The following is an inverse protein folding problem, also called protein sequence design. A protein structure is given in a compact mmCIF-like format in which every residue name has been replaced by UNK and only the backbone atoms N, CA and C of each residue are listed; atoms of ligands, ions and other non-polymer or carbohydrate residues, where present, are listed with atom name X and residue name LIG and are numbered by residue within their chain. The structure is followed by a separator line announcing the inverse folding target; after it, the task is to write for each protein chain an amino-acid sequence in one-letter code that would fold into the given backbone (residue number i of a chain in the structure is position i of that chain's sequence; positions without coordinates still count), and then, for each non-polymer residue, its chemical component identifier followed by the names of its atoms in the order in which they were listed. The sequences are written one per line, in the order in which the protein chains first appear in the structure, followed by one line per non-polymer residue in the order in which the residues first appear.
data_IF_750265350385
#
_entry.id   IF_750265350385
#
_cell.length_a   1.000
_cell.length_b   1.000
_cell.length_c   1.000
_cell.angle_alpha   90.00
_cell.angle_beta   90.00
_cell.angle_gamma   90.00
#
_symmetry.space_group_name_H-M   'P 1'
#
loop_
_entity.id
_entity.type
_entity.pdbx_description
1 polymer ?
#
# COMPACT_ATOMS: atom_id res chain seq x y z
N UNK A 1 68.36 46.90 -19.05
CA UNK A 1 67.46 46.47 -20.80
C UNK A 1 67.36 45.32 -20.75
N UNK A 2 68.31 44.86 -21.35
CA UNK A 2 68.46 43.34 -21.99
C UNK A 2 67.27 42.06 -21.23
N UNK A 3 68.14 42.32 -19.75
CA UNK A 3 67.25 41.22 -18.65
C UNK A 3 65.74 41.20 -18.81
N UNK A 4 64.99 42.36 -18.75
CA UNK A 4 63.68 42.52 -18.33
C UNK A 4 63.27 42.56 -19.83
N UNK A 5 63.74 42.55 -20.53
CA UNK A 5 62.94 41.74 -21.82
C UNK A 5 62.93 40.67 -22.58
N UNK A 6 64.03 39.99 -21.65
CA UNK A 6 63.86 38.35 -22.33
C UNK A 6 62.83 37.63 -20.88
N UNK A 7 63.32 38.08 -19.75
CA UNK A 7 61.94 37.80 -18.78
C UNK A 7 60.51 38.26 -19.50
N UNK A 8 60.29 39.30 -19.62
CA UNK A 8 58.84 39.19 -20.52
C UNK A 8 58.53 38.80 -21.00
N UNK A 9 59.63 38.04 -22.01
CA UNK A 9 59.06 37.76 -23.52
C UNK A 9 58.92 35.58 -22.80
N UNK A 10 59.79 35.33 -21.82
CA UNK A 10 59.54 34.07 -21.33
C UNK A 10 58.12 33.86 -20.46
N UNK A 11 57.96 35.14 -19.60
CA UNK A 11 56.17 35.30 -19.33
C UNK A 11 55.32 34.94 -20.30
N UNK A 12 55.56 35.92 -21.34
CA UNK A 12 54.79 35.46 -22.96
C UNK A 12 54.32 34.32 -23.31
N UNK A 13 55.93 33.56 -23.53
CA UNK A 13 55.63 32.62 -24.13
C UNK A 13 54.33 31.58 -23.00
N UNK A 14 54.88 31.60 -21.64
CA UNK A 14 54.06 30.82 -20.53
C UNK A 14 52.20 31.17 -20.52
N UNK A 15 52.13 32.49 -21.00
CA UNK A 15 50.94 32.92 -20.53
C UNK A 15 50.46 32.26 -22.31
N UNK A 16 51.21 32.32 -23.10
CA UNK A 16 50.14 31.57 -24.13
C UNK A 16 50.30 29.77 -23.96
N UNK A 17 51.15 29.57 -23.58
CA UNK A 17 51.12 27.79 -23.36
C UNK A 17 50.01 27.59 -22.15
N UNK A 18 49.79 28.42 -20.99
CA UNK A 18 48.20 28.25 -20.56
C UNK A 18 47.28 28.64 -20.97
N UNK A 19 47.11 29.68 -21.86
CA UNK A 19 45.80 29.74 -22.69
C UNK A 19 45.47 28.60 -23.78
N UNK A 20 46.93 28.09 -23.75
CA UNK A 20 46.25 26.47 -24.57
C UNK A 20 45.49 25.30 -23.89
N UNK A 21 46.41 25.53 -22.80
CA UNK A 21 45.74 24.77 -21.84
C UNK A 21 44.32 24.77 -21.61
N UNK A 22 43.92 25.80 -20.96
CA UNK A 22 42.80 26.19 -20.87
C UNK A 22 41.98 26.36 -21.88
N UNK A 23 42.20 26.53 -22.92
CA UNK A 23 40.86 26.25 -24.24
C UNK A 23 40.87 24.97 -24.46
N UNK A 24 41.92 23.72 -24.13
CA UNK A 24 41.87 22.26 -24.06
C UNK A 24 40.70 21.94 -22.89
N UNK A 25 41.16 22.75 -21.92
CA UNK A 25 40.50 22.14 -20.43
C UNK A 25 38.80 22.64 -20.89
N UNK A 26 38.46 23.59 -21.29
CA UNK A 26 37.17 24.10 -22.01
C UNK A 26 36.79 23.61 -22.92
N UNK A 27 37.28 23.20 -24.13
CA UNK A 27 36.65 22.13 -25.04
C UNK A 27 36.19 20.82 -24.06
N UNK A 28 37.02 20.26 -23.59
CA UNK A 28 37.29 18.61 -22.84
C UNK A 28 35.83 19.21 -21.51
N UNK A 29 35.78 20.42 -21.21
CA UNK A 29 34.52 20.62 -20.03
C UNK A 29 33.09 20.39 -20.74
N UNK A 30 33.10 21.39 -21.55
CA UNK A 30 31.92 21.24 -22.62
C UNK A 30 31.32 19.94 -23.86
N UNK A 31 32.75 19.18 -23.64
CA UNK A 31 32.24 17.63 -24.21
C UNK A 31 31.57 17.34 -23.30
N UNK A 32 31.93 17.41 -21.98
CA UNK A 32 31.12 16.14 -20.92
C UNK A 32 30.19 16.72 -20.39
N UNK A 33 29.95 18.07 -20.21
CA UNK A 33 28.84 18.72 -19.93
C UNK A 33 27.48 18.34 -21.41
N UNK A 34 27.88 18.17 -22.13
CA UNK A 34 27.14 17.44 -23.59
C UNK A 34 26.71 16.03 -23.84
N UNK A 35 27.35 15.78 -22.78
CA UNK A 35 27.39 13.92 -22.52
C UNK A 35 26.48 13.83 -21.36
N UNK A 36 26.69 14.18 -20.12
CA UNK A 36 25.86 14.61 -18.76
C UNK A 36 24.35 14.88 -19.53
N UNK A 37 24.24 16.27 -20.38
CA UNK A 37 23.43 16.40 -20.82
C UNK A 37 22.27 15.00 -21.71
N UNK A 38 23.00 14.34 -22.49
CA UNK A 38 22.65 13.39 -23.18
C UNK A 38 22.45 12.00 -22.31
N UNK A 39 23.00 12.35 -21.02
CA UNK A 39 22.26 10.69 -20.23
C UNK A 39 21.56 11.18 -20.07
N UNK A 40 21.43 12.61 -18.85
CA UNK A 40 20.11 12.66 -18.61
C UNK A 40 18.78 12.71 -19.21
N UNK A 41 18.92 12.65 -20.76
CA UNK A 41 17.53 12.66 -21.67
C UNK A 41 17.32 10.75 -21.72
N UNK A 42 18.62 10.41 -21.86
CA UNK A 42 18.02 8.45 -21.49
C UNK A 42 17.38 7.60 -20.71
N UNK A 43 18.12 8.62 -19.61
CA UNK A 43 17.47 8.45 -17.68
C UNK A 43 16.14 8.44 -17.81
N UNK A 44 15.65 10.25 -18.66
CA UNK A 44 14.19 9.58 -18.19
C UNK A 44 13.76 9.25 -19.32
N UNK A 45 13.78 8.61 -21.02
CA UNK A 45 13.26 7.76 -21.48
C UNK A 45 13.71 6.27 -21.04
N UNK A 46 14.50 6.02 -20.50
CA UNK A 46 14.41 4.43 -19.54
C UNK A 46 13.45 4.78 -18.22
N UNK A 47 12.91 5.47 -17.93
CA UNK A 47 11.83 5.49 -16.75
C UNK A 47 10.34 5.71 -17.34
N UNK A 48 10.62 6.90 -18.28
CA UNK A 48 8.89 6.56 -19.29
C UNK A 48 8.78 4.80 -19.33
N UNK A 49 9.73 4.68 -20.29
CA UNK A 49 10.03 2.99 -21.08
C UNK A 49 9.39 2.25 -19.87
N UNK A 50 10.59 2.15 -18.56
CA UNK A 50 9.74 1.45 -17.35
C UNK A 50 8.32 1.26 -16.87
N UNK A 51 7.51 2.42 -16.96
CA UNK A 51 6.66 2.97 -16.78
C UNK A 51 5.52 2.69 -17.31
N UNK A 52 6.13 2.24 -19.05
CA UNK A 52 4.87 1.77 -20.17
C UNK A 52 5.23 0.45 -19.99
N UNK A 53 6.22 -0.36 -19.46
CA UNK A 53 6.26 -1.88 -18.94
C UNK A 53 5.14 -2.26 -18.65
N UNK A 54 5.32 -1.68 -17.05
CA UNK A 54 4.42 -1.87 -15.55
C UNK A 54 3.40 -1.80 -15.78
N UNK A 55 2.13 -0.55 -16.86
CA UNK A 55 1.31 -0.42 -17.19
C UNK A 55 0.94 -1.50 -18.17
N UNK A 56 1.86 -1.96 -18.99
CA UNK A 56 0.99 -2.62 -19.93
C UNK A 56 0.64 -4.69 -18.80
N UNK A 57 2.24 -4.81 -18.48
CA UNK A 57 2.03 -6.07 -17.66
C UNK A 57 0.91 -5.71 -16.57
N UNK A 58 0.35 -5.13 -16.14
CA UNK A 58 -0.74 -4.76 -14.85
C UNK A 58 -1.67 -4.52 -15.84
N UNK A 59 -1.96 -4.70 -16.74
CA UNK A 59 -2.99 -4.68 -18.01
C UNK A 59 -3.11 -6.01 -18.35
N UNK A 60 -2.40 -6.79 -18.68
CA UNK A 60 -2.28 -8.03 -18.77
C UNK A 60 -2.60 -9.20 -18.24
N UNK A 61 -2.53 -8.90 -16.67
CA UNK A 61 -3.06 -9.22 -15.54
C UNK A 61 -4.28 -8.73 -14.58
N UNK A 62 -4.58 -8.14 -15.23
CA UNK A 62 -5.81 -7.43 -14.47
C UNK A 62 -7.28 -8.27 -14.69
N UNK A 63 -7.09 -9.35 -15.26
CA UNK A 63 -8.65 -10.26 -14.99
C UNK A 63 -7.93 -11.77 -14.24
N UNK A 64 -6.57 -11.98 -14.23
CA UNK A 64 -5.89 -12.68 -13.37
C UNK A 64 -6.75 -12.63 -11.80
N UNK A 65 -7.40 -13.75 -11.36
CA UNK A 65 -7.06 -13.70 -9.55
C UNK A 65 -6.12 -15.09 -9.07
N UNK A 66 -5.47 -15.20 -8.18
CA UNK A 66 -4.38 -15.40 -7.19
C UNK A 66 -5.57 -16.48 -6.38
N UNK A 67 -4.96 -17.45 -6.29
CA UNK A 67 -6.00 -18.22 -5.20
C UNK A 67 -4.58 -18.57 -4.14
N UNK A 68 -4.88 -17.77 -2.73
CA UNK A 68 -3.71 -18.05 -2.07
C UNK A 68 -3.96 -19.28 -0.55
N UNK A 69 -3.92 -20.20 -0.56
CA UNK A 69 -4.10 -21.56 0.31
C UNK A 69 -3.83 -22.45 -0.04
N UNK A 70 -3.53 -22.83 -1.70
CA UNK A 70 -3.45 -24.47 -2.25
C UNK A 70 -1.83 -24.37 -2.04
N UNK A 71 -1.28 -25.41 -1.82
CA UNK A 71 0.02 -26.31 -2.27
C UNK A 71 0.38 -25.71 -3.88
N UNK A 72 1.48 -24.87 -3.86
CA UNK A 72 1.64 -23.83 -5.18
C UNK A 72 1.37 -24.13 -6.42
N UNK A 73 0.62 -23.95 -6.98
CA UNK A 73 0.63 -23.83 -8.66
C UNK A 73 -0.48 -23.60 -9.57
N UNK A 74 -1.79 -23.41 -8.88
CA UNK A 74 -2.73 -23.45 -9.59
C UNK A 74 -3.33 -21.69 -9.63
N UNK A 75 -3.25 -21.46 -10.77
CA UNK A 75 -3.10 -20.15 -10.92
C UNK A 75 -4.37 -19.99 -12.16
N UNK A 76 -5.74 -19.78 -11.69
CA UNK A 76 -6.81 -19.99 -12.54
C UNK A 76 -6.83 -18.54 -13.35
N UNK A 77 -6.83 -18.43 -14.72
CA UNK A 77 -6.79 -17.53 -15.26
C UNK A 77 -8.10 -17.62 -16.10
N UNK A 78 -8.99 -16.92 -15.37
CA UNK A 78 -10.61 -16.58 -15.67
C UNK A 78 -10.77 -15.59 -17.40
N UNK A 79 -10.97 -16.62 -18.45
CA UNK A 79 -11.36 -15.65 -19.38
C UNK A 79 -12.86 -15.82 -19.30
N UNK A 80 -12.80 -14.09 -19.03
CA UNK A 80 -14.09 -13.27 -19.28
C UNK A 80 -14.12 -12.12 -18.61
N UNK A 81 -13.80 -10.47 -19.50
CA UNK A 81 -13.48 -9.58 -19.23
C UNK A 81 -14.36 -8.96 -18.06
N UNK A 82 -15.30 -9.13 -17.65
CA UNK A 82 -16.03 -8.41 -16.56
C UNK A 82 -16.28 -9.21 -14.64
N UNK A 83 -15.88 -10.37 -14.82
CA UNK A 83 -16.30 -11.15 -13.98
C UNK A 83 -15.01 -10.98 -13.05
N UNK A 84 -13.25 -10.64 -12.80
CA UNK A 84 -12.66 -11.17 -11.79
C UNK A 84 -12.85 -9.71 -11.23
N UNK A 85 -13.18 -8.51 -11.47
CA UNK A 85 -13.48 -7.66 -10.60
C UNK A 85 -14.65 -8.09 -9.59
N UNK A 86 -15.12 -8.50 -10.49
CA UNK A 86 -17.16 -8.64 -9.24
C UNK A 86 -16.83 -9.75 -8.29
N UNK A 87 -15.81 -10.77 -8.77
CA UNK A 87 -15.36 -11.87 -7.95
C UNK A 87 -14.40 -11.26 -6.72
N UNK A 88 -13.37 -10.56 -7.10
CA UNK A 88 -12.91 -10.38 -5.85
C UNK A 88 -13.50 -8.85 -4.89
N UNK A 89 -14.70 -8.99 -5.58
CA UNK A 89 -15.18 -7.38 -4.61
C UNK A 89 -16.16 -8.32 -3.89
N UNK A 90 -16.93 -10.06 -4.43
CA UNK A 90 -17.32 -10.30 -3.64
C UNK A 90 -16.49 -11.62 -2.57
N UNK A 91 -15.74 -11.49 -2.89
CA UNK A 91 -14.44 -12.45 -1.63
C UNK A 91 -13.82 -11.37 -0.96
N UNK A 92 -13.82 -10.38 -0.98
CA UNK A 92 -13.98 -9.32 0.05
C UNK A 92 -14.77 -8.89 0.91
N UNK A 93 -15.63 -9.29 0.82
CA UNK A 93 -16.80 -8.40 1.33
C UNK A 93 -17.40 -9.88 2.38
N UNK A 94 -17.08 -11.06 1.55
CA UNK A 94 -17.43 -12.48 2.18
C UNK A 94 -16.06 -13.03 3.08
N UNK A 95 -15.30 -12.02 3.03
CA UNK A 95 -13.69 -12.63 4.00
C UNK A 95 -13.24 -13.90 3.49
N UNK A 96 -12.36 -14.77 4.09
CA UNK A 96 -11.58 -15.90 3.85
C UNK A 96 -13.03 -17.21 4.26
N UNK A 97 -12.78 -18.19 2.88
CA UNK A 97 -13.60 -19.30 2.85
C UNK A 97 -12.50 -20.38 2.87
N UNK A 98 -12.78 -21.47 3.37
CA UNK A 98 -12.45 -22.31 4.30
C UNK A 98 -12.60 -23.48 3.21
N UNK A 99 -11.56 -24.26 2.57
CA UNK A 99 -11.84 -25.92 2.12
C UNK A 99 -10.85 -26.88 2.72
N UNK A 100 -11.83 -27.44 3.73
CA UNK A 100 -11.03 -28.41 5.03
C UNK A 100 -10.35 -27.71 6.16
N UNK A 101 -9.27 -27.74 6.27
CA UNK A 101 -8.42 -27.29 6.97
C UNK A 101 -7.77 -25.85 6.62
N UNK A 102 -7.61 -25.57 5.74
CA UNK A 102 -6.90 -24.77 4.59
C UNK A 102 -7.91 -23.39 4.28
N UNK A 103 -7.47 -22.13 4.50
CA UNK A 103 -7.88 -20.85 5.10
C UNK A 103 -7.49 -20.39 2.79
N UNK A 104 -8.83 -20.27 2.35
CA UNK A 104 -8.31 -19.92 0.48
C UNK A 104 -8.83 -18.39 0.75
N UNK A 105 -7.95 -17.39 0.05
CA UNK A 105 -8.04 -16.09 0.02
C UNK A 105 -7.65 -15.60 -1.90
N UNK A 106 -8.99 -15.35 -2.19
CA UNK A 106 -8.64 -14.65 -3.56
C UNK A 106 -8.00 -13.13 -3.83
N UNK A 107 -7.31 -12.78 -4.25
CA UNK A 107 -6.17 -11.78 -4.78
C UNK A 107 -6.41 -11.10 -5.91
N UNK A 108 -5.83 -10.09 -6.60
CA UNK A 108 -5.58 -9.43 -7.92
C UNK A 108 -4.09 -10.19 -7.76
N UNK A 109 -3.77 -10.47 -9.23
CA UNK A 109 -2.52 -10.50 -9.88
C UNK A 109 -1.83 -9.48 -10.31
N UNK A 110 -0.70 -9.16 -9.65
CA UNK A 110 -0.30 -7.43 -10.02
C UNK A 110 1.42 -7.40 -10.61
N UNK A 111 1.65 -6.97 -11.50
CA UNK A 111 2.97 -6.84 -11.64
C UNK A 111 4.32 -6.89 -10.29
N UNK A 112 5.44 -7.39 -9.96
CA UNK A 112 5.85 -7.33 -9.06
C UNK A 112 6.11 -5.74 -8.13
N UNK A 113 6.54 -4.97 -9.15
CA UNK A 113 5.99 -3.26 -8.67
C UNK A 113 5.28 -2.80 -8.47
N UNK A 114 3.62 -2.99 -9.14
CA UNK A 114 2.67 -2.70 -8.22
C UNK A 114 2.46 -3.31 -6.75
N UNK A 115 2.65 -4.54 -6.87
CA UNK A 115 2.50 -5.31 -5.59
C UNK A 115 3.66 -4.75 -4.39
N UNK A 116 4.88 -4.21 -4.99
CA UNK A 116 5.57 -3.75 -3.87
C UNK A 116 5.22 -2.50 -3.45
N UNK A 117 5.13 -1.09 -4.39
CA UNK A 117 4.01 -0.35 -4.23
C UNK A 117 3.29 -0.31 -3.05
N UNK A 118 2.06 -1.31 -3.16
CA UNK A 118 0.64 -1.64 -2.35
C UNK A 118 1.68 -1.92 -1.11
N UNK A 119 2.33 -2.87 -0.71
CA UNK A 119 3.04 -3.04 0.53
C UNK A 119 3.72 -1.69 0.54
N UNK A 120 4.47 -0.58 0.35
CA UNK A 120 4.51 -0.02 0.98
C UNK A 120 3.30 1.02 1.41
N UNK A 121 2.22 1.17 0.69
CA UNK A 121 1.18 1.84 1.56
C UNK A 121 0.79 1.15 2.44
N UNK A 122 0.22 -0.40 2.53
CA UNK A 122 -0.08 -0.52 3.23
C UNK A 122 0.81 -0.81 4.93
N UNK A 123 2.50 -0.57 4.50
CA UNK A 123 2.76 -0.32 5.26
C UNK A 123 2.90 0.81 6.77
N UNK A 124 2.34 2.27 5.78
CA UNK A 124 1.69 3.00 6.69
C UNK A 124 -0.19 2.99 6.96
N UNK A 125 -0.38 1.90 7.19
CA UNK A 125 -1.76 1.66 7.58
C UNK A 125 -1.68 2.15 9.24
N UNK A 126 -1.40 1.44 10.01
CA UNK A 126 -0.97 1.67 11.21
C UNK A 126 -0.75 3.06 12.02
N UNK A 127 -0.05 4.08 11.23
CA UNK A 127 -0.14 5.38 11.27
C UNK A 127 -1.45 6.03 10.61
N UNK A 128 -1.95 5.56 9.62
CA UNK A 128 -3.45 6.38 9.29
C UNK A 128 -4.19 5.88 10.39
N UNK A 129 -4.25 5.01 10.91
CA UNK A 129 -5.09 4.49 11.73
C UNK A 129 -5.02 5.22 13.77
N UNK A 130 -4.15 5.50 13.65
CA UNK A 130 -3.66 6.21 14.93
C UNK A 130 -4.32 7.83 15.41
N UNK A 131 -4.48 8.24 13.47
CA UNK A 131 -4.41 9.64 13.12
C UNK A 131 -6.17 9.74 12.52
N UNK A 132 -7.39 8.87 13.46
CA UNK A 132 -8.60 8.40 12.92
C UNK A 132 -8.79 8.57 11.40
N UNK A 133 -8.23 8.34 10.84
CA UNK A 133 -7.96 8.57 8.82
C UNK A 133 -8.65 7.54 7.70
N UNK A 134 -9.89 8.12 7.50
CA UNK A 134 -10.15 6.73 6.45
C UNK A 134 -9.50 6.67 5.45
N UNK A 135 -9.15 5.61 5.15
CA UNK A 135 -8.11 5.32 3.49
C UNK A 135 -8.63 3.72 2.82
N UNK A 136 -8.12 3.76 1.86
CA UNK A 136 -8.03 2.53 1.27
C UNK A 136 -6.99 2.70 -0.45
N UNK A 137 -6.95 1.68 -1.01
CA UNK A 137 -6.02 1.23 -2.06
C UNK A 137 -6.93 0.89 -3.09
N UNK A 138 -6.62 1.66 -4.17
CA UNK A 138 -7.39 1.39 -5.49
C UNK A 138 -6.37 0.90 -6.52
N UNK A 139 -6.86 0.02 -7.15
CA UNK A 139 -5.97 0.00 -8.52
C UNK A 139 -5.35 0.62 -9.32
N UNK A 140 -4.07 0.65 -10.15
CA UNK A 140 -3.45 -0.28 -9.83
C UNK A 140 -2.81 -0.36 -8.11
N UNK A 141 -2.23 0.53 -7.89
CA UNK A 141 -1.60 0.93 -6.55
C UNK A 141 -1.96 3.02 -6.02
N UNK A 142 -3.10 3.21 -5.73
CA UNK A 142 -3.09 4.78 -5.17
C UNK A 142 -3.97 4.41 -4.19
N UNK A 143 -3.10 4.96 -2.99
CA UNK A 143 -3.65 5.32 -1.80
C UNK A 143 -4.91 6.59 -1.81
N UNK A 144 -6.03 6.55 -1.08
CA UNK A 144 -6.96 7.33 -0.89
C UNK A 144 -6.55 7.77 0.63
N UNK A 145 -6.77 9.21 0.93
CA UNK A 145 -6.88 9.37 2.69
C UNK A 145 -7.99 9.92 2.34
N UNK A 146 -8.73 9.95 3.96
CA UNK A 146 -9.91 11.43 4.29
C UNK A 146 -9.51 11.68 5.68
N UNK A 147 -9.13 12.79 6.06
CA UNK A 147 -9.38 13.60 6.97
C UNK A 147 -10.54 14.54 6.74
N UNK A 148 -10.96 15.09 8.11
CA UNK A 148 -11.73 16.40 7.98
C UNK A 148 -12.91 16.64 7.19
N UNK A 149 -13.37 15.66 6.43
CA UNK A 149 -14.22 15.64 5.06
C UNK A 149 -13.25 16.07 3.75
N UNK A 150 -11.87 15.93 4.26
CA UNK A 150 -11.23 16.57 2.92
C UNK A 150 -10.68 15.03 2.76
N UNK A 151 -10.83 14.71 1.42
CA UNK A 151 -10.04 13.34 0.58
C UNK A 151 -8.92 13.59 -0.44
N UNK A 152 -8.09 12.78 -0.12
CA UNK A 152 -6.85 13.29 -1.25
C UNK A 152 -6.21 11.42 -1.46
N UNK A 153 -5.82 11.56 -2.62
CA UNK A 153 -5.17 10.78 -3.59
C UNK A 153 -3.52 10.82 -3.56
N UNK A 154 -2.86 9.80 -3.43
CA UNK A 154 -1.33 9.93 -3.36
C UNK A 154 -1.60 8.58 -4.42
N UNK A 155 -0.09 8.98 -5.45
CA UNK A 155 0.19 7.84 -6.18
C UNK A 155 1.75 7.07 -5.73
N UNK A 156 2.50 8.15 -4.81
CA UNK A 156 3.43 7.68 -4.26
C UNK A 156 3.74 7.21 -2.75
N UNK A 157 3.89 6.01 -2.60
CA UNK A 157 3.51 6.13 -0.79
C UNK A 157 4.96 6.89 0.03
N UNK A 158 6.13 7.73 -1.03
CA UNK A 158 6.61 8.32 0.17
C UNK A 158 6.48 9.93 -0.12
N UNK A 159 5.32 10.36 -0.89
CA UNK A 159 4.57 11.25 -0.56
C UNK A 159 3.36 11.25 0.33
N UNK A 160 2.86 9.88 0.84
CA UNK A 160 2.13 10.54 1.50
C UNK A 160 2.81 9.96 3.15
N UNK A 161 4.09 10.09 3.06
CA UNK A 161 4.99 9.47 4.51
C UNK A 161 5.15 10.81 4.82
N UNK A 162 5.82 11.63 3.64
CA UNK A 162 6.26 13.63 3.75
C UNK A 162 4.46 14.01 4.10
N UNK A 163 4.01 13.34 3.65
CA UNK A 163 2.31 14.02 4.12
C UNK A 163 1.85 13.64 5.62
N UNK A 164 2.12 12.31 5.87
CA UNK A 164 2.06 12.16 7.43
C UNK A 164 3.20 12.75 8.41
N UNK A 165 4.17 12.90 7.87
CA UNK A 165 5.18 13.49 8.91
C UNK A 165 5.08 15.38 9.15
N UNK A 166 4.27 15.80 8.33
CA UNK A 166 4.34 17.47 8.04
C UNK A 166 2.76 17.63 9.10
N UNK A 167 2.06 16.10 9.33
CA UNK A 167 1.20 16.88 10.40
C UNK A 167 1.36 16.56 11.84
N UNK A 168 2.44 15.81 11.99
CA UNK A 168 2.72 15.64 12.74
C UNK A 168 3.38 16.81 13.94
N UNK A 169 3.94 17.71 13.01
CA UNK A 169 5.00 18.77 13.43
C UNK A 169 3.44 19.92 13.50
N UNK A 170 2.69 19.72 12.71
CA UNK A 170 1.18 21.07 13.56
C UNK A 170 0.71 20.52 15.02
N UNK A 171 0.58 19.25 15.30
CA UNK A 171 -0.10 19.08 16.48
C UNK A 171 0.74 19.12 17.59
N UNK A 172 2.39 18.85 17.46
CA UNK A 172 3.16 19.58 18.35
C UNK A 172 3.44 20.64 18.92
N UNK A 173 2.92 21.73 17.84
CA UNK A 173 2.60 23.39 18.18
C UNK A 173 1.45 23.59 18.35
N UNK A 174 0.48 23.28 19.06
CA UNK A 174 -0.58 23.41 19.59
C UNK A 174 -0.72 23.32 20.73
N UNK A 175 0.11 22.00 21.41
CA UNK A 175 0.19 21.66 22.50
C UNK A 175 1.17 22.10 23.27
N UNK A 176 2.00 22.93 23.08
CA UNK A 176 2.81 23.73 23.69
C UNK A 176 2.17 24.66 24.41
N UNK A 177 1.23 25.57 23.92
CA UNK A 177 0.28 26.80 24.28
C UNK A 177 -0.62 26.30 25.80
N UNK A 178 -1.08 25.30 25.41
CA UNK A 178 -2.30 24.37 26.50
C UNK A 178 -1.63 24.27 27.93
N UNK A 179 0.08 24.81 28.59
CA UNK A 179 0.44 24.64 29.60
C UNK A 179 0.42 25.73 30.48
N UNK A 180 0.05 26.51 30.91
CA UNK A 180 -0.11 27.28 31.61
C UNK A 180 -0.30 27.15 33.35
N UNK A 181 0.36 27.18 34.49
CA UNK A 181 -0.08 26.90 35.50
C UNK A 181 -0.65 27.80 36.02
N UNK A 182 -2.22 27.52 36.61
CA UNK A 182 -2.76 28.62 37.79
C UNK A 182 -3.55 27.77 38.72
N UNK A 183 -2.78 27.28 39.24
CA UNK A 183 -3.39 26.95 40.48
C UNK A 183 -4.09 27.75 41.60
N UNK A 184 -4.92 27.71 42.10
CA UNK A 184 -5.43 28.46 43.35
C UNK A 184 -6.84 28.07 43.54
N UNK A 185 -7.63 27.55 44.20
CA UNK A 185 -8.81 27.50 45.29
C UNK A 185 -10.19 27.16 44.78
N UNK A 186 -11.37 26.42 44.79
CA UNK A 186 -11.14 26.22 46.47
C UNK A 186 -12.85 25.48 46.40
N UNK A 187 -12.79 24.33 46.91
CA UNK A 187 -14.25 24.37 47.92
C UNK A 187 -15.76 24.36 47.44
N UNK A 188 -16.75 23.17 47.79
CA UNK A 188 -17.98 22.93 47.70
C UNK A 188 -18.64 22.81 46.69
N UNK A 189 -19.86 22.48 46.64
CA UNK A 189 -20.52 21.51 47.67
C UNK A 189 -21.72 20.77 46.69
N UNK A 190 -22.14 19.77 47.05
CA UNK A 190 -23.64 19.59 46.71
C UNK A 190 -23.78 17.90 46.07
N UNK A 191 -23.57 16.61 46.88
CA UNK A 191 -25.25 15.80 47.08
C UNK A 191 -25.05 15.01 45.29
N UNK A 192 -25.04 14.08 45.38
CA UNK A 192 -26.24 12.55 45.20
C UNK A 192 -26.66 12.89 44.14
N UNK A 193 -26.58 12.07 43.34
CA UNK A 193 -27.87 10.99 42.85
C UNK A 193 -27.36 9.25 42.11
N UNK A 194 -27.29 8.23 42.10
CA UNK A 194 -27.46 6.75 42.07
C UNK A 194 -27.74 6.76 40.79
N UNK A 195 -26.30 5.81 40.09
CA UNK A 195 -26.43 5.18 38.83
C UNK A 195 -25.86 3.66 39.22
N UNK A 196 -26.74 2.86 38.50
CA UNK A 196 -27.32 1.74 38.80
C UNK A 196 -26.27 0.92 37.24
N UNK A 197 -26.07 -0.29 38.00
CA UNK A 197 -25.36 -1.42 37.47
C UNK A 197 -26.02 -1.66 35.91
N UNK A 198 -25.26 -2.05 35.23
CA UNK A 198 -25.61 -2.83 33.67
C UNK A 198 -24.14 -3.15 33.10
N UNK A 199 -22.83 -3.70 33.80
CA UNK A 199 -21.96 -5.05 32.96
C UNK A 199 -22.63 -5.80 31.76
N UNK A 200 -22.53 -5.55 30.70
CA UNK A 200 -22.49 -6.65 29.32
C UNK A 200 -21.75 -6.78 29.13
N UNK A 201 -19.78 -6.90 29.88
CA UNK A 201 -18.77 -7.95 29.49
C UNK A 201 -19.53 -9.35 28.97
N UNK A 202 -19.49 -9.19 27.86
CA UNK A 202 -19.82 -10.66 27.14
C UNK A 202 -18.62 -11.84 27.60
N UNK A 203 -18.70 -12.81 29.01
CA UNK A 203 -17.47 -13.56 29.29
C UNK A 203 -17.92 -14.68 28.24
N UNK A 204 -17.11 -14.95 27.41
CA UNK A 204 -16.70 -16.53 26.65
C UNK A 204 -16.58 -17.21 28.35
N UNK A 205 -17.23 -18.52 28.02
CA UNK A 205 -17.39 -19.31 28.78
C UNK A 205 -16.10 -20.05 28.63
N UNK A 206 -15.32 -20.82 29.34
CA UNK A 206 -14.37 -22.18 28.92
C UNK A 206 -14.75 -23.42 28.93
N UNK A 207 -16.30 -23.71 28.98
CA UNK A 207 -16.71 -25.50 28.48
C UNK A 207 -16.60 -25.52 27.33
N UNK A 208 -16.10 -26.76 27.15
CA UNK A 208 -15.96 -27.01 25.72
C UNK A 208 -17.26 -27.57 25.20
N UNK A 209 -18.40 -28.26 25.94
CA UNK A 209 -19.34 -28.74 26.00
C UNK A 209 -20.19 -27.54 25.46
N UNK A 210 -20.75 -26.85 26.12
CA UNK A 210 -21.31 -25.03 25.43
C UNK A 210 -20.61 -24.94 24.05
N UNK A 211 -19.26 -25.26 23.72
CA UNK A 211 -18.97 -25.00 22.52
C UNK A 211 -19.60 -25.28 21.36
N UNK A 212 -19.38 -26.84 21.82
CA UNK A 212 -20.11 -27.90 20.67
C UNK A 212 -21.47 -27.52 20.32
N UNK A 213 -22.07 -27.34 21.39
CA UNK A 213 -23.46 -27.10 21.22
C UNK A 213 -23.77 -26.21 20.53
N UNK A 214 -23.24 -24.82 20.68
CA UNK A 214 -23.16 -23.38 19.74
C UNK A 214 -22.58 -23.82 18.34
N UNK A 215 -21.90 -24.64 18.08
CA UNK A 215 -21.22 -24.80 16.61
C UNK A 215 -22.36 -26.02 16.34
N UNK A 216 -23.14 -26.69 16.60
CA UNK A 216 -24.27 -27.65 15.72
C UNK A 216 -25.49 -27.01 15.91
N UNK A 217 -25.48 -25.50 16.54
CA UNK A 217 -26.86 -24.57 15.95
C UNK A 217 -26.18 -23.65 14.95
N UNK A 218 -25.07 -23.88 14.58
CA UNK A 218 -25.14 -23.13 14.03
C UNK A 218 -24.44 -24.25 12.24
N UNK A 219 -24.47 -25.08 12.68
CA UNK A 219 -24.72 -25.58 10.86
C UNK A 219 -25.68 -26.57 11.02
N UNK A 220 -26.59 -26.56 11.73
CA UNK A 220 -28.14 -26.44 11.62
C UNK A 220 -28.58 -25.20 10.87
N UNK A 221 -28.25 -24.14 11.06
CA UNK A 221 -28.84 -23.16 9.93
C UNK A 221 -27.92 -23.11 8.75
N UNK A 222 -26.71 -23.67 8.71
CA UNK A 222 -26.07 -24.31 7.08
C UNK A 222 -26.96 -24.85 6.31
N UNK A 223 -28.07 -25.54 6.75
CA UNK A 223 -29.04 -26.52 5.82
C UNK A 223 -29.37 -25.66 4.99
N UNK A 224 -29.90 -24.94 4.69
CA UNK A 224 -30.55 -24.00 4.02
C UNK A 224 -29.29 -23.12 2.88
N UNK A 225 -28.70 -23.24 3.05
CA UNK A 225 -27.62 -23.14 1.78
C UNK A 225 -27.55 -24.02 0.60
N UNK A 226 -28.14 -25.38 0.70
CA UNK A 226 -28.52 -26.05 -0.46
C UNK A 226 -29.67 -25.48 -1.55
N UNK A 227 -30.55 -25.40 -0.70
CA UNK A 227 -31.86 -23.61 -1.51
C UNK A 227 -31.02 -22.65 -2.13
N UNK A 228 -29.91 -21.85 -1.76
CA UNK A 228 -29.52 -20.61 -2.16
C UNK A 228 -28.57 -20.96 -3.51
N UNK A 229 -28.09 -22.53 -3.31
CA UNK A 229 -26.78 -22.41 -4.57
C UNK A 229 -27.75 -23.20 -5.94
N UNK A 230 -29.13 -23.77 -5.20
CA UNK A 230 -30.32 -23.86 -6.60
C UNK A 230 -30.56 -22.33 -7.27
N UNK A 231 -30.90 -21.52 -6.57
CA UNK A 231 -31.20 -20.13 -7.06
C UNK A 231 -30.28 -19.52 -8.10
N UNK A 232 -28.95 -19.78 -8.03
CA UNK A 232 -27.77 -19.46 -8.47
C UNK A 232 -27.38 -19.92 -9.81
N UNK A 233 -27.95 -21.04 -10.32
CA UNK A 233 -27.97 -21.42 -11.38
C UNK A 233 -26.94 -22.50 -11.53
N UNK A 234 -25.85 -23.20 -10.87
CA UNK A 234 -24.77 -23.32 -10.60
C UNK A 234 -25.51 -25.01 -10.15
N UNK A 235 -25.21 -25.85 -11.07
CA UNK A 235 -25.67 -27.01 -11.02
C UNK A 235 -24.01 -28.08 -10.88
N UNK A 236 -24.27 -28.14 -9.98
CA UNK A 236 -22.93 -28.97 -8.63
C UNK A 236 -23.14 -30.48 -9.19
N UNK A 237 -23.09 -31.15 -10.39
CA UNK A 237 -23.24 -32.41 -10.82
C UNK A 237 -22.09 -32.88 -9.57
N UNK A 238 -22.02 -32.86 -8.23
CA UNK A 238 -21.57 -33.78 -7.55
C UNK A 238 -22.16 -35.08 -8.00
N UNK A 239 -21.32 -36.05 -8.53
CA UNK A 239 -21.61 -37.08 -8.94
C UNK A 239 -20.81 -38.31 -7.77
N UNK A 240 -22.20 -38.49 -6.96
CA UNK A 240 -21.92 -39.39 -5.49
C UNK A 240 -22.16 -40.65 -6.22
N UNK A 241 -21.31 -42.28 -5.83
CA UNK A 241 -21.30 -43.28 -6.09
C UNK A 241 -19.77 -43.40 -7.25
N UNK A 242 -19.01 -43.90 -6.09
CA UNK A 242 -19.06 -45.65 -5.12
C UNK A 242 -17.58 -45.18 -4.81
N UNK A 243 -17.50 -45.79 -3.71
CA UNK A 243 -16.87 -47.45 -3.09
C UNK A 243 -17.26 -48.23 -2.42
N UNK A 244 -17.86 -49.13 -3.17
CA UNK A 244 -17.91 -50.69 -2.76
C UNK A 244 -17.25 -51.65 -3.40
N UNK A 245 -16.57 -51.74 -2.69
CA UNK A 245 -16.08 -53.35 -2.43
C UNK A 245 -14.93 -53.75 -1.30
N UNK A 246 -15.00 -54.66 -0.79
CA UNK A 246 -14.12 -56.48 -0.70
C UNK A 246 -14.71 -57.02 -2.11
#
# INVERSE_FOLDING_TARGET
MVSLTAETRSMRLDIAGFQSQVSGLDQRVTTVETQVASWTNSDQELLHLRSKLIDLEDRSRKNNVRLLGFLEGIEVCMLHHMQARQLLQAARMQGPFWSGTLEIRLTADFSKETAERRKAFLSLRTRLCHLDMKFGIFEPARMWITKNRESRNFYDPEDLRKFLEGLQDQTQSMDMMAQTPQDIRGLSSGAAHSASTSESGGRLTTDPQARRRDLERLTKSYDNRGQVLQAVGIHTQLSETNPALP
#
